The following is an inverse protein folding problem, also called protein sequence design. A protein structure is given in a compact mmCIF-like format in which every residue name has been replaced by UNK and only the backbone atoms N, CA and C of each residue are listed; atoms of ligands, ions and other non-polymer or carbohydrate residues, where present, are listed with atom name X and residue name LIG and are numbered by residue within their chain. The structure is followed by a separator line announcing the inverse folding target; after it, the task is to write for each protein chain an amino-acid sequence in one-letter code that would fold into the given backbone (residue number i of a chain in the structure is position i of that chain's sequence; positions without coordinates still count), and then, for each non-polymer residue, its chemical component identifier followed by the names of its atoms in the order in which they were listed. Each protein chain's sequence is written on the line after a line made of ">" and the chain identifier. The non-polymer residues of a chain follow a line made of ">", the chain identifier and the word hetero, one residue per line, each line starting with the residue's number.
data_IF_592745104209
#
_entry.id   IF_592745104209
#
_cell.length_a   1.000
_cell.length_b   1.000
_cell.length_c   1.000
_cell.angle_alpha   90.00
_cell.angle_beta   90.00
_cell.angle_gamma   90.00
#
_symmetry.space_group_name_H-M   'P 1'
#
loop_
_entity.id
_entity.type
_entity.pdbx_description
1 polymer ?
#
# COMPACT_ATOMS: atom_id res chain seq x y z
N UNK A 1 18.56 25.25 3.80
CA UNK A 1 18.06 23.42 3.95
C UNK A 1 17.09 23.06 2.73
N UNK A 2 17.96 22.21 2.31
CA UNK A 2 17.24 21.05 1.24
C UNK A 2 16.54 20.66 1.67
N UNK A 3 15.44 20.46 0.83
CA UNK A 3 13.67 19.39 1.51
C UNK A 3 13.99 18.38 0.48
N UNK A 4 14.67 17.83 1.30
CA UNK A 4 14.98 15.77 0.86
C UNK A 4 13.65 15.79 -0.11
N UNK A 5 13.51 15.30 -1.49
CA UNK A 5 12.43 15.01 -1.56
C UNK A 5 12.73 13.45 -2.18
N UNK A 6 11.49 13.09 -1.61
CA UNK A 6 11.26 11.95 -1.50
C UNK A 6 11.12 11.00 -2.93
N UNK A 7 12.72 10.36 -3.31
CA UNK A 7 12.67 9.93 -4.01
C UNK A 7 12.37 8.43 -4.14
N UNK A 8 11.34 8.45 -4.81
CA UNK A 8 9.73 7.53 -5.51
C UNK A 8 10.53 6.18 -6.51
N UNK A 9 11.78 5.75 -5.49
CA UNK A 9 12.11 4.75 -6.76
C UNK A 9 12.03 3.67 -6.49
N UNK A 10 11.09 3.24 -7.80
CA UNK A 10 10.37 1.76 -7.77
C UNK A 10 10.61 1.04 -6.84
N UNK A 11 9.18 -0.12 -6.71
CA UNK A 11 7.86 -0.23 -6.94
C UNK A 11 6.57 0.59 -6.84
N UNK A 12 5.69 1.59 -7.51
CA UNK A 12 4.22 1.33 -6.73
C UNK A 12 3.47 0.13 -6.74
N UNK A 13 4.15 -0.80 -5.64
CA UNK A 13 3.15 -1.85 -5.14
C UNK A 13 2.37 -1.43 -4.73
N UNK A 14 1.00 -1.56 -5.59
CA UNK A 14 -0.45 -0.63 -5.00
C UNK A 14 -1.77 -1.64 -5.41
N UNK A 15 -2.75 -1.74 -4.45
CA UNK A 15 -3.96 -2.79 -4.86
C UNK A 15 -5.27 -1.83 -4.33
N UNK A 16 -6.35 -1.50 -5.40
CA UNK A 16 -7.49 -1.09 -4.81
C UNK A 16 -8.44 -1.82 -4.87
N UNK A 17 -9.14 -2.27 -3.88
CA UNK A 17 -10.48 -3.05 -3.71
C UNK A 17 -11.37 -2.47 -3.32
N UNK A 18 -12.38 -3.12 -3.70
CA UNK A 18 -14.57 -2.97 -3.22
C UNK A 18 -14.52 -4.07 -3.11
N UNK A 19 -15.86 -3.81 -1.81
CA UNK A 19 -17.25 -4.46 -1.97
C UNK A 19 -18.39 -4.48 -1.70
N UNK A 20 -18.92 -5.08 -2.07
CA UNK A 20 -20.30 -5.00 -2.58
C UNK A 20 -21.45 -4.27 -1.44
N UNK A 21 -20.73 -4.20 -0.26
CA UNK A 21 -21.46 -3.09 0.58
C UNK A 21 -21.22 -1.55 0.36
N UNK A 22 -20.36 -1.26 -0.97
CA UNK A 22 -19.98 -0.28 -0.95
C UNK A 22 -19.01 0.66 -0.75
N UNK A 23 -18.19 -0.39 0.31
CA UNK A 23 -16.69 -0.19 1.36
C UNK A 23 -15.96 -0.68 -0.05
N UNK A 24 -14.48 0.42 -0.01
CA UNK A 24 -13.52 0.07 -0.84
C UNK A 24 -12.09 0.57 0.11
N UNK A 25 -11.23 -0.02 -0.65
CA UNK A 25 -9.54 -0.35 0.43
C UNK A 25 -8.52 0.20 -0.85
N UNK A 26 -7.95 1.02 -0.58
CA UNK A 26 -6.81 1.36 -1.60
C UNK A 26 -5.49 0.57 -0.10
N UNK A 27 -4.01 0.58 -1.28
CA UNK A 27 -3.14 -0.16 -0.67
C UNK A 27 -2.38 0.24 -1.48
N UNK A 28 -0.95 0.64 -0.54
CA UNK A 28 0.26 1.13 -1.47
C UNK A 28 1.11 1.24 -0.49
N UNK A 29 2.57 0.50 -0.96
CA UNK A 29 3.95 0.84 -0.73
C UNK A 29 4.93 1.90 -1.02
N UNK A 30 5.38 2.88 -0.61
CA UNK A 30 6.52 3.76 -0.74
C UNK A 30 7.55 3.03 -0.48
N UNK A 31 8.58 3.59 -1.12
CA UNK A 31 10.44 3.70 -0.23
C UNK A 31 10.97 4.79 -0.21
N UNK A 32 11.64 5.28 0.58
CA UNK A 32 12.14 6.78 0.90
C UNK A 32 13.37 6.29 1.77
N UNK A 33 14.49 7.82 1.30
CA UNK A 33 15.69 7.57 1.99
C UNK A 33 15.24 8.16 3.40
N UNK A 34 15.61 7.50 5.00
CA UNK A 34 15.22 7.91 6.04
C UNK A 34 16.42 9.32 6.02
N UNK A 35 16.07 10.45 7.05
CA UNK A 35 16.43 11.45 7.04
C UNK A 35 17.39 11.24 8.24
N UNK A 36 17.68 9.95 9.25
CA UNK A 36 18.12 9.78 10.37
C UNK A 36 18.22 8.18 9.95
N UNK A 37 19.45 7.63 11.10
CA UNK A 37 19.42 6.52 10.97
C UNK A 37 18.73 5.44 12.00
N UNK A 38 17.49 6.15 12.54
CA UNK A 38 16.58 5.74 12.90
C UNK A 38 15.47 5.05 12.67
N UNK A 39 15.17 6.14 11.21
CA UNK A 39 14.32 5.96 10.26
C UNK A 39 14.01 5.15 9.41
N UNK A 40 13.02 4.55 8.73
CA UNK A 40 12.47 3.18 8.19
C UNK A 40 12.41 3.99 7.03
N UNK A 41 13.27 2.74 6.23
CA UNK A 41 13.17 2.96 4.26
C UNK A 41 11.65 2.47 3.72
N UNK A 42 11.41 1.93 4.28
CA UNK A 42 9.77 1.12 3.78
C UNK A 42 8.30 1.53 4.15
N UNK A 43 7.71 1.75 3.52
CA UNK A 43 6.58 1.91 4.00
C UNK A 43 5.19 1.95 3.70
N UNK A 44 3.81 0.78 4.29
CA UNK A 44 2.77 0.33 3.40
C UNK A 44 1.99 1.21 3.77
N UNK A 45 1.51 1.99 3.10
CA UNK A 45 -0.08 2.80 3.53
C UNK A 45 -1.24 2.03 3.69
N UNK A 46 -2.14 3.12 3.59
CA UNK A 46 -3.77 2.38 3.23
C UNK A 46 -4.92 3.47 3.66
N UNK A 47 -5.80 4.00 2.59
CA UNK A 47 -6.70 4.69 2.91
C UNK A 47 -8.37 3.97 2.14
N UNK A 48 -9.35 4.25 2.95
CA UNK A 48 -10.63 3.06 3.49
C UNK A 48 -11.36 4.00 3.34
N UNK A 49 -12.50 3.80 3.05
CA UNK A 49 -13.98 3.86 3.46
C UNK A 49 -15.04 2.91 3.98
N UNK A 50 -16.20 2.96 5.08
CA UNK A 50 -16.97 2.11 4.70
C UNK A 50 -18.41 2.54 4.12
N UNK A 51 -18.78 1.73 4.21
CA UNK A 51 -20.50 1.97 3.86
C UNK A 51 -20.99 3.29 3.02
N UNK A 52 -21.18 2.86 1.79
CA UNK A 52 -21.89 3.41 0.42
C UNK A 52 -20.80 4.99 0.38
N UNK A 53 -20.17 4.93 0.97
CA UNK A 53 -18.96 5.70 0.63
C UNK A 53 -18.56 5.87 -0.96
N UNK A 54 -18.33 7.66 -1.02
CA UNK A 54 -17.55 8.41 -2.63
C UNK A 54 -16.55 7.38 -2.68
N UNK A 55 -16.99 6.71 -4.01
CA UNK A 55 -15.55 6.09 -4.34
C UNK A 55 -14.29 6.85 -4.57
N UNK A 56 -13.26 6.76 -4.27
CA UNK A 56 -11.75 7.52 -5.11
C UNK A 56 -11.93 7.53 -6.42
N UNK A 57 -11.32 8.67 -6.72
CA UNK A 57 -11.01 8.96 -7.90
C UNK A 57 -9.82 8.46 -8.67
N UNK A 58 -9.65 6.57 -9.38
CA UNK A 58 -8.82 5.85 -9.80
C UNK A 58 -7.41 6.37 -11.00
N UNK A 59 -8.34 7.51 -11.76
CA UNK A 59 -7.16 8.02 -12.84
C UNK A 59 -6.26 9.25 -11.90
N UNK A 60 -6.33 9.35 -10.53
CA UNK A 60 -5.36 9.99 -9.83
C UNK A 60 -4.36 9.00 -9.28
N UNK A 61 -3.30 9.60 -9.53
CA UNK A 61 -2.26 8.28 -8.85
C UNK A 61 -1.74 8.43 -7.59
N UNK A 62 -3.03 8.21 -6.55
CA UNK A 62 -3.49 7.87 -5.48
C UNK A 62 -1.32 6.99 -4.74
N UNK A 63 -1.50 6.17 -5.31
CA UNK A 63 -0.19 5.36 -4.81
C UNK A 63 1.45 5.86 -4.85
N UNK A 64 1.23 7.62 -5.50
CA UNK A 64 2.59 8.05 -5.55
C UNK A 64 2.51 8.89 -4.14
N UNK A 65 1.07 8.83 -3.43
CA UNK A 65 0.73 9.75 -2.22
C UNK A 65 1.79 9.54 -0.87
N UNK A 66 2.82 10.37 -0.22
CA UNK A 66 3.63 9.84 0.74
C UNK A 66 2.56 9.22 2.06
N UNK A 67 1.39 9.42 1.90
CA UNK A 67 0.81 8.55 3.16
C UNK A 67 -0.58 8.78 3.48
N UNK A 68 -1.61 7.49 3.69
CA UNK A 68 -3.18 7.00 3.48
C UNK A 68 -3.53 7.65 5.07
N UNK A 69 -4.60 7.19 5.10
CA UNK A 69 -5.23 7.34 6.44
C UNK A 69 -4.41 6.14 7.55
N UNK A 70 -4.08 5.09 7.28
CA UNK A 70 -3.51 3.83 7.49
C UNK A 70 -1.92 4.17 7.43
N UNK A 71 -0.57 3.91 8.47
CA UNK A 71 0.81 4.13 8.24
C UNK A 71 1.75 3.34 8.90
N UNK A 72 2.56 2.20 8.16
CA UNK A 72 3.25 1.52 8.99
C UNK A 72 4.54 1.24 8.34
N UNK A 73 5.64 1.43 9.51
CA UNK A 73 6.92 1.60 8.80
C UNK A 73 7.90 0.40 9.29
N UNK A 74 8.56 -0.08 7.88
CA UNK A 74 9.52 -0.91 8.35
C UNK A 74 11.27 -0.89 7.90
N UNK A 75 12.03 -1.67 8.58
CA UNK A 75 13.19 -1.28 8.20
C UNK A 75 14.17 -2.37 6.95
N UNK A 76 13.24 -2.93 6.67
CA UNK A 76 13.66 -4.02 5.15
C UNK A 76 12.13 -3.91 4.08
N UNK A 77 12.41 -4.39 3.16
CA UNK A 77 11.54 -4.40 2.02
C UNK A 77 10.37 -5.60 1.91
N UNK A 78 11.07 -6.94 2.65
CA UNK A 78 10.38 -7.91 3.01
C UNK A 78 9.73 -8.16 4.24
N UNK A 79 10.04 -7.72 4.91
CA UNK A 79 8.89 -7.28 6.12
C UNK A 79 7.67 -6.10 5.48
N UNK A 80 8.41 -5.30 4.70
CA UNK A 80 7.21 -4.44 4.17
C UNK A 80 6.11 -5.14 3.33
N UNK A 81 6.69 -6.43 2.43
CA UNK A 81 6.20 -6.91 1.33
C UNK A 81 5.25 -7.86 2.49
N UNK A 82 5.60 -8.88 3.29
CA UNK A 82 5.27 -9.27 4.04
C UNK A 82 4.00 -9.05 4.79
N UNK A 83 3.71 -7.52 5.13
CA UNK A 83 2.52 -7.04 5.69
C UNK A 83 1.62 -6.26 4.67
N UNK A 84 2.40 -6.27 4.05
CA UNK A 84 1.44 -5.47 2.57
C UNK A 84 0.65 -6.60 2.10
N UNK A 85 1.18 -8.00 1.79
CA UNK A 85 0.57 -8.79 1.24
C UNK A 85 -0.35 -9.61 2.22
N UNK A 86 0.39 -10.15 3.30
CA UNK A 86 -0.41 -11.22 3.91
C UNK A 86 -1.59 -10.32 5.18
N UNK A 87 -1.16 -9.15 5.96
CA UNK A 87 -2.10 -8.54 6.27
C UNK A 87 -2.90 -7.66 5.55
N UNK A 88 -2.81 -7.04 4.77
CA UNK A 88 -3.32 -6.19 3.78
C UNK A 88 -3.99 -6.66 2.68
N UNK A 89 -2.93 -7.00 1.66
CA UNK A 89 -3.83 -7.64 0.54
C UNK A 89 -4.83 -9.02 0.46
N UNK A 90 -4.07 -9.61 1.22
CA UNK A 90 -5.53 -11.67 1.83
C UNK A 90 -6.38 -11.07 2.29
N UNK A 91 -6.39 -10.08 3.53
CA UNK A 91 -7.22 -10.39 4.14
C UNK A 91 -8.40 -9.81 3.94
N UNK A 92 -8.10 -8.97 2.88
CA UNK A 92 -9.33 -7.75 1.74
C UNK A 92 -9.89 -9.04 1.28
N UNK A 93 -9.63 -9.86 0.21
CA UNK A 93 -10.01 -11.14 -0.51
C UNK A 93 -10.92 -11.97 0.54
N UNK A 94 -10.18 -12.11 1.98
CA UNK A 94 -10.79 -13.10 2.43
C UNK A 94 -12.37 -12.64 3.52
N UNK A 95 -12.38 -11.17 3.24
CA UNK A 95 -13.37 -10.46 3.95
C UNK A 95 -14.35 -10.04 2.94
N UNK A 96 -13.97 -10.78 1.51
CA UNK A 96 -15.14 -10.39 0.33
C UNK A 96 -14.71 -9.07 -0.20
N UNK A 97 -14.06 -8.62 -0.56
CA UNK A 97 -13.63 -7.77 -1.12
C UNK A 97 -12.94 -7.96 -2.32
N UNK A 98 -13.67 -7.49 -3.77
CA UNK A 98 -12.90 -7.85 -5.27
C UNK A 98 -11.99 -6.91 -5.66
N UNK A 99 -10.92 -7.42 -6.08
CA UNK A 99 -9.33 -6.76 -6.42
C UNK A 99 -10.17 -5.80 -7.59
N UNK A 100 -10.07 -4.55 -7.76
CA UNK A 100 -10.37 -3.76 -9.03
C UNK A 100 -9.04 -3.40 -10.16
N UNK A 101 -7.97 -3.11 -9.02
CA UNK A 101 -6.38 -2.68 -9.86
C UNK A 101 -5.37 -3.09 -9.20
N UNK A 102 -4.43 -3.59 -9.46
CA UNK A 102 -3.15 -4.06 -9.24
C UNK A 102 -2.11 -3.72 -9.61
N UNK A 103 -1.15 -3.16 -9.10
CA UNK A 103 0.70 -3.42 -9.41
C UNK A 103 1.57 -4.28 -8.39
N UNK A 104 1.37 -5.41 -8.76
CA UNK A 104 2.34 -6.51 -7.85
C UNK A 104 2.32 -7.35 -9.02
N UNK A 105 3.98 -7.87 -8.67
CA UNK A 105 4.38 -9.55 -9.28
C UNK A 105 3.40 -10.67 -8.78
N UNK A 106 3.35 -10.95 -9.55
CA UNK A 106 2.92 -12.68 -9.51
C UNK A 106 3.04 -13.37 -8.22
N UNK A 107 4.51 -13.42 -7.96
CA UNK A 107 5.14 -13.98 -7.30
C UNK A 107 5.04 -13.53 -5.96
N UNK A 108 4.44 -12.90 -5.70
CA UNK A 108 3.77 -12.64 -4.51
C UNK A 108 2.94 -13.32 -3.44
N UNK A 109 2.90 -14.20 -2.17
CA UNK A 109 4.21 -14.51 -1.41
C UNK A 109 4.47 -15.59 -1.90
N UNK A 110 5.61 -16.12 -2.52
CA UNK A 110 5.77 -17.14 -2.88
C UNK A 110 7.27 -17.85 -2.57
N UNK A 111 7.61 -17.14 -1.35
CA UNK A 111 8.77 -17.13 -0.58
C UNK A 111 9.06 -17.74 0.42
N UNK A 112 8.52 -18.95 0.25
CA UNK A 112 8.93 -20.07 1.63
C UNK A 112 9.76 -21.28 0.69
N UNK A 113 11.19 -21.10 0.70
CA UNK A 113 11.86 -22.21 0.26
C UNK A 113 11.55 -23.03 1.38
#
# INVERSE_FOLDING_TARGET
>A
MMKKQITHDKPPYYAYFEHADGSWYMLWMTHTKPKTERGHDWHVHATFEKHDATKPNLDSKWYEKPYGTSNWDFDSFESAVEYFYQERYLVRLQHGYELVIANIPTAWPQTRE
#
